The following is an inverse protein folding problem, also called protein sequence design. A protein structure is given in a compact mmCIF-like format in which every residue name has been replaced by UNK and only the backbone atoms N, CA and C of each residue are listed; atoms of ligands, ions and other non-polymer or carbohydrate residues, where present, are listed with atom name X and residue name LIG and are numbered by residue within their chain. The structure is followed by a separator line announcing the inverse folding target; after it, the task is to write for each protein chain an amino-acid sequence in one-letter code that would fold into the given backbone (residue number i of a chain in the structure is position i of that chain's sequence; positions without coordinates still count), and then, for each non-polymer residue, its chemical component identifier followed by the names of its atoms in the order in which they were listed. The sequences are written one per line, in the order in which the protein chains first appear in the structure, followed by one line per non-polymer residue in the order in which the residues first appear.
data_IF_770322430533
#
_entry.id   IF_770322430533
#
_cell.length_a   1.000
_cell.length_b   1.000
_cell.length_c   1.000
_cell.angle_alpha   90.00
_cell.angle_beta   90.00
_cell.angle_gamma   90.00
#
_symmetry.space_group_name_H-M   'P 1'
#
loop_
_entity.id
_entity.type
_entity.pdbx_description
1 polymer ?
#
# COMPACT_ATOMS: atom_id res chain seq x y z
N UNK A 1 11.62 -3.85 18.34
CA UNK A 1 10.55 -3.92 16.92
C UNK A 1 11.11 -2.60 16.56
N UNK A 2 11.26 -2.67 15.27
CA UNK A 2 11.83 -1.38 14.46
C UNK A 2 10.66 -0.83 14.27
N UNK A 3 10.24 0.11 14.94
CA UNK A 3 9.15 1.11 13.71
C UNK A 3 9.90 1.55 12.87
N UNK A 4 9.52 1.45 11.63
CA UNK A 4 9.61 1.85 10.41
C UNK A 4 8.40 2.96 9.57
N UNK A 5 8.53 4.06 9.74
CA UNK A 5 7.60 4.95 8.92
C UNK A 5 8.00 5.44 7.85
N UNK A 6 7.30 4.96 6.79
CA UNK A 6 7.86 5.39 5.63
C UNK A 6 6.77 6.68 4.99
N UNK A 7 7.60 7.82 4.75
CA UNK A 7 6.64 9.28 4.23
C UNK A 7 6.96 8.66 3.18
N UNK A 8 5.80 9.21 1.91
CA UNK A 8 6.39 9.35 0.37
C UNK A 8 5.68 10.55 0.10
N UNK A 9 5.88 11.17 -1.14
CA UNK A 9 5.78 12.24 -1.73
C UNK A 9 5.29 12.34 -3.35
N UNK A 10 5.51 10.84 -3.50
CA UNK A 10 4.63 10.81 -5.37
C UNK A 10 4.29 9.73 -5.14
N UNK A 11 3.28 9.13 -6.82
CA UNK A 11 3.73 8.24 -7.05
C UNK A 11 4.39 6.99 -6.71
N UNK A 12 4.70 5.57 -6.26
CA UNK A 12 5.69 4.99 -6.25
C UNK A 12 5.62 4.18 -7.33
N UNK A 13 6.98 4.02 -8.12
CA UNK A 13 7.46 3.22 -9.25
C UNK A 13 7.56 1.48 -8.49
N UNK A 14 7.54 1.06 -10.07
CA UNK A 14 8.15 -0.48 -9.25
C UNK A 14 9.06 -0.68 -8.31
N UNK A 15 9.94 0.14 -9.23
CA UNK A 15 12.06 0.51 -8.56
C UNK A 15 11.83 1.29 -7.47
N UNK A 16 10.63 1.61 -7.29
CA UNK A 16 10.92 2.35 -5.65
C UNK A 16 10.76 1.20 -4.53
N UNK A 17 9.41 -0.30 -4.92
CA UNK A 17 9.44 -0.72 -3.92
C UNK A 17 10.70 -2.23 -3.92
N UNK A 18 10.98 -2.60 -5.30
CA UNK A 18 12.56 -3.40 -5.14
C UNK A 18 13.03 -2.98 -4.03
N UNK A 19 13.90 -1.01 -4.53
CA UNK A 19 14.26 -1.03 -3.69
C UNK A 19 14.18 -1.06 -2.38
N UNK A 20 12.96 -1.02 -1.93
CA UNK A 20 12.82 -0.58 -0.26
C UNK A 20 12.51 -1.89 0.39
N UNK A 21 11.89 -3.23 -0.32
CA UNK A 21 12.45 -4.45 -0.38
C UNK A 21 13.89 -4.60 0.08
N UNK A 22 15.00 -4.46 -1.12
CA UNK A 22 16.61 -4.67 -0.62
C UNK A 22 16.73 -3.70 0.48
N UNK A 23 16.45 -2.68 1.05
CA UNK A 23 16.77 -2.25 2.36
C UNK A 23 16.49 -2.61 3.75
N UNK A 24 15.02 -3.37 3.34
CA UNK A 24 14.49 -3.90 4.73
C UNK A 24 15.03 -5.32 4.66
N UNK A 25 15.73 -6.35 3.64
CA UNK A 25 16.26 -7.04 3.86
C UNK A 25 17.79 -7.19 4.30
N UNK A 26 18.52 -6.02 3.85
CA UNK A 26 19.94 -5.20 4.40
C UNK A 26 19.46 -5.21 5.60
N UNK A 27 18.42 -4.67 6.23
CA UNK A 27 17.94 -4.08 8.00
C UNK A 27 17.98 -5.12 8.96
N UNK A 28 17.92 -6.53 8.17
CA UNK A 28 17.45 -8.01 8.37
C UNK A 28 16.51 -7.53 10.26
N UNK A 29 15.69 -6.87 10.29
CA UNK A 29 14.68 -6.58 11.28
C UNK A 29 14.08 -8.00 11.82
N UNK A 30 14.24 -8.30 13.31
CA UNK A 30 13.31 -9.43 13.39
C UNK A 30 11.59 -9.21 13.14
N UNK A 31 11.33 -7.84 13.75
CA UNK A 31 10.11 -7.53 13.80
C UNK A 31 9.87 -6.06 13.26
N UNK A 32 9.24 -6.25 11.84
CA UNK A 32 9.03 -4.86 11.03
C UNK A 32 7.51 -4.25 11.01
N UNK A 33 7.21 -3.03 11.35
CA UNK A 33 6.23 -2.41 11.24
C UNK A 33 5.93 -1.69 10.11
N UNK A 34 5.52 -1.01 8.81
CA UNK A 34 5.62 -0.37 7.49
C UNK A 34 4.29 0.22 7.82
N UNK A 35 3.99 1.67 8.08
CA UNK A 35 3.17 2.46 8.26
C UNK A 35 4.00 3.66 7.22
N UNK A 36 2.56 4.02 6.87
CA UNK A 36 2.94 4.97 5.46
C UNK A 36 2.02 5.48 4.49
N UNK A 37 1.77 6.74 3.74
CA UNK A 37 1.02 6.57 2.43
C UNK A 37 2.12 5.74 1.31
N UNK A 38 1.41 5.08 0.67
CA UNK A 38 1.61 4.71 -0.52
C UNK A 38 1.24 4.91 -1.94
N UNK A 39 0.62 6.24 -1.84
CA UNK A 39 0.38 6.81 -2.91
C UNK A 39 -0.68 5.84 -4.53
N UNK A 40 -1.22 4.78 -3.52
CA UNK A 40 -1.30 3.86 -4.20
C UNK A 40 -2.71 3.06 -3.19
N UNK A 41 -3.53 1.82 -4.50
CA UNK A 41 -4.56 0.92 -3.48
C UNK A 41 -3.97 -0.42 -3.88
N UNK A 42 -4.17 -1.31 -2.98
CA UNK A 42 -3.55 -2.43 -2.83
C UNK A 42 -4.63 -3.15 -3.83
N UNK A 43 -6.11 -3.37 -3.48
CA UNK A 43 -6.83 -4.03 -3.77
C UNK A 43 -8.17 -2.76 -4.49
N UNK A 44 -7.88 -2.14 -5.55
CA UNK A 44 -8.62 -1.47 -5.89
C UNK A 44 -9.78 -1.69 -5.85
N UNK A 45 -10.84 -2.66 -5.96
CA UNK A 45 -11.86 -2.99 -5.87
C UNK A 45 -12.66 -2.83 -4.09
N UNK A 46 -11.93 -2.92 -3.39
CA UNK A 46 -12.02 -2.75 -2.12
C UNK A 46 -11.54 -1.23 -1.13
N UNK A 47 -10.54 -0.69 -2.06
CA UNK A 47 -9.86 0.09 -1.57
C UNK A 47 -10.30 1.89 -1.79
N UNK A 48 -10.89 1.56 -3.21
CA UNK A 48 -11.81 2.66 -3.73
C UNK A 48 -13.13 2.82 -3.84
N UNK A 49 -13.99 3.78 -3.89
CA UNK A 49 -15.41 4.10 -4.44
C UNK A 49 -15.45 4.19 -5.67
N UNK A 50 -14.76 3.86 -6.75
CA UNK A 50 -14.97 3.99 -8.22
C UNK A 50 -15.77 2.59 -8.35
N UNK A 51 -16.63 2.57 -9.20
CA UNK A 51 -17.59 1.73 -10.08
C UNK A 51 -16.83 0.77 -10.59
N UNK A 52 -17.03 -0.49 -10.62
CA UNK A 52 -16.49 -1.62 -11.28
C UNK A 52 -16.28 -1.41 -13.30
N UNK A 53 -14.73 -1.31 -13.27
CA UNK A 53 -14.64 -1.15 -15.17
C UNK A 53 -13.07 0.42 -15.55
N UNK A 54 -12.88 0.73 -14.15
CA UNK A 54 -11.72 1.13 -13.77
C UNK A 54 -10.73 0.87 -13.10
N UNK A 55 -11.00 -0.53 -12.94
CA UNK A 55 -10.12 -1.65 -11.89
C UNK A 55 -8.77 -0.66 -11.92
N UNK A 56 -7.94 -0.62 -12.53
CA UNK A 56 -6.22 -0.34 -12.51
C UNK A 56 -5.99 0.63 -12.28
N UNK A 57 -6.60 1.95 -11.98
CA UNK A 57 -6.25 3.54 -12.02
C UNK A 57 -5.55 2.96 -10.47
N UNK A 58 -4.27 3.92 -9.99
CA UNK A 58 -3.85 3.77 -8.98
C UNK A 58 -3.47 2.96 -7.94
N UNK A 59 -3.83 1.76 -9.02
CA UNK A 59 -3.22 -0.13 -8.31
C UNK A 59 -1.98 -0.25 -7.62
N UNK A 60 -1.34 -0.06 -6.45
CA UNK A 60 0.15 -0.73 -6.46
C UNK A 60 0.78 -1.75 -7.53
N UNK A 61 1.95 -1.49 -8.07
CA UNK A 61 3.06 -1.89 -8.59
C UNK A 61 2.76 -3.21 -8.57
N UNK A 62 2.58 -4.23 -8.99
CA UNK A 62 3.36 -5.73 -8.85
C UNK A 62 4.74 -5.64 -7.90
N UNK A 63 5.54 -4.96 -7.68
CA UNK A 63 6.72 -5.67 -7.43
C UNK A 63 6.26 -4.48 -5.57
N UNK A 64 5.01 -3.87 -5.32
CA UNK A 64 4.37 -4.33 -4.11
C UNK A 64 4.04 -5.39 -3.44
N UNK A 65 3.14 -6.29 -4.30
CA UNK A 65 2.54 -7.37 -3.65
C UNK A 65 3.73 -8.51 -3.36
N UNK A 66 4.82 -8.15 -4.05
CA UNK A 66 6.31 -9.35 -4.39
C UNK A 66 7.46 -8.82 -3.04
N UNK A 67 7.52 -7.53 -2.58
CA UNK A 67 7.34 -6.83 -1.23
C UNK A 67 7.14 -7.71 -0.42
N UNK A 68 5.76 -7.59 -0.12
CA UNK A 68 5.00 -8.14 1.02
C UNK A 68 4.92 -9.57 0.94
N UNK A 69 5.11 -10.14 0.15
CA UNK A 69 5.13 -11.79 -0.26
C UNK A 69 6.64 -12.27 0.27
N UNK A 70 7.69 -11.55 -0.19
CA UNK A 70 8.95 -11.89 0.33
C UNK A 70 9.45 -11.63 1.42
N UNK A 71 8.68 -10.53 2.21
CA UNK A 71 8.63 -9.88 3.20
C UNK A 71 8.14 -10.79 4.66
N UNK A 72 7.03 -11.86 4.51
CA UNK A 72 6.07 -12.34 4.97
C UNK A 72 5.15 -10.82 5.89
N UNK A 73 5.05 -10.06 4.99
CA UNK A 73 4.39 -8.90 5.69
C UNK A 73 2.76 -9.14 5.24
N UNK A 74 2.28 -8.72 6.14
CA UNK A 74 0.77 -8.60 6.02
C UNK A 74 -0.24 -6.92 6.46
N UNK A 75 -1.06 -6.55 5.58
CA UNK A 75 -1.75 -5.36 5.74
C UNK A 75 -2.71 -5.66 7.12
N UNK A 76 -2.35 -5.32 7.84
CA UNK A 76 -3.14 -5.20 9.31
C UNK A 76 -4.79 -5.03 9.26
N UNK A 77 -4.61 -3.53 8.55
CA UNK A 77 -5.92 -2.97 8.43
C UNK A 77 -6.92 -4.35 7.82
N UNK A 78 -6.37 -4.65 6.01
CA UNK A 78 -7.63 -5.45 5.56
C UNK A 78 -7.60 -6.82 6.34
N UNK A 79 -6.88 -7.35 6.79
CA UNK A 79 -6.37 -8.48 7.99
C UNK A 79 -7.91 -8.24 8.80
N UNK A 80 -7.77 -6.85 9.59
CA UNK A 80 -8.87 -7.08 10.52
C UNK A 80 -10.03 -6.78 10.49
N UNK A 81 -10.49 -6.37 8.69
CA UNK A 81 -11.32 -5.70 8.25
C UNK A 81 -11.57 -6.09 6.82
N UNK A 82 -12.05 -7.49 6.66
CA UNK A 82 -11.86 -7.85 5.02
C UNK A 82 -12.87 -7.37 4.40
N UNK A 83 -13.60 -6.93 4.51
CA UNK A 83 -15.42 -6.78 4.33
C UNK A 83 -15.56 -4.89 3.51
N UNK A 84 -15.06 -5.11 4.84
CA UNK A 84 -15.58 -3.20 4.76
C UNK A 84 -15.00 -2.26 4.15
N UNK A 85 -14.99 -1.14 3.58
CA UNK A 85 -14.79 0.02 2.19
C UNK A 85 -14.81 1.25 2.95
N UNK A 86 -13.59 1.42 4.06
CA UNK A 86 -12.96 2.93 4.09
C UNK A 86 -12.02 3.08 3.36
N UNK A 87 -11.86 4.70 3.26
CA UNK A 87 -10.98 5.42 2.57
C UNK A 87 -10.03 6.18 3.49
N UNK A 88 -8.75 7.13 3.36
CA UNK A 88 -8.20 8.04 3.88
C UNK A 88 -7.95 8.63 3.17
N UNK A 89 -8.17 8.83 1.71
CA UNK A 89 -8.12 9.98 0.77
C UNK A 89 -8.96 10.20 0.01
N UNK A 90 -9.34 11.46 -0.73
CA UNK A 90 -9.84 12.03 -1.37
C UNK A 90 -9.59 12.75 -2.67
N UNK A 91 -9.41 11.90 -4.11
CA UNK A 91 -9.12 12.79 -5.21
C UNK A 91 -9.69 14.02 -5.75
N UNK A 92 -9.81 14.54 -5.95
CA UNK A 92 -10.59 16.04 -6.26
C UNK A 92 -10.66 15.56 -8.06
N UNK A 93 -9.72 15.59 -8.61
CA UNK A 93 -9.50 15.56 -10.09
C UNK A 93 -10.58 14.32 -10.88
N UNK A 94 -10.41 13.40 -9.81
CA UNK A 94 -11.37 12.00 -10.38
C UNK A 94 -12.55 11.91 -9.67
N UNK A 95 -12.71 12.67 -8.39
CA UNK A 95 -14.25 12.79 -7.77
C UNK A 95 -14.03 11.00 -7.37
N UNK A 96 -12.96 10.85 -6.53
CA UNK A 96 -12.89 9.33 -5.78
C UNK A 96 -12.41 9.32 -4.56
N UNK A 97 -12.60 8.57 -3.68
CA UNK A 97 -11.91 8.13 -2.48
C UNK A 97 -11.03 7.02 -2.80
N UNK A 98 -9.78 7.22 -2.18
CA UNK A 98 -9.02 5.68 -1.46
C UNK A 98 -8.34 5.36 -0.69
N UNK A 99 -7.79 4.20 -0.18
CA UNK A 99 -7.55 3.99 1.02
C UNK A 99 -5.64 3.88 0.78
N UNK A 100 -4.82 4.86 0.86
CA UNK A 100 -3.41 4.83 0.68
C UNK A 100 -2.39 4.87 1.74
N UNK A 101 -2.78 5.23 2.46
CA UNK A 101 -2.33 5.05 3.92
C UNK A 101 -2.42 3.61 4.45
N UNK A 102 -1.18 2.80 4.57
CA UNK A 102 -1.03 1.55 4.80
C UNK A 102 -0.61 1.01 6.12
N UNK A 103 -0.98 0.18 6.93
CA UNK A 103 -0.25 -0.27 8.19
C UNK A 103 -0.83 -2.11 8.49
#
# INVERSE_FOLDING_TARGET
MEDLLLYTKKYQSAEFFEKLEHILLELDAQKLILLGDMNGVPAPDMDRSEKKGKSNRGKLPKSFNDMEENLDLTDIWRHKNPTIKQFTHYSEPHQSWGRIDQI
#
